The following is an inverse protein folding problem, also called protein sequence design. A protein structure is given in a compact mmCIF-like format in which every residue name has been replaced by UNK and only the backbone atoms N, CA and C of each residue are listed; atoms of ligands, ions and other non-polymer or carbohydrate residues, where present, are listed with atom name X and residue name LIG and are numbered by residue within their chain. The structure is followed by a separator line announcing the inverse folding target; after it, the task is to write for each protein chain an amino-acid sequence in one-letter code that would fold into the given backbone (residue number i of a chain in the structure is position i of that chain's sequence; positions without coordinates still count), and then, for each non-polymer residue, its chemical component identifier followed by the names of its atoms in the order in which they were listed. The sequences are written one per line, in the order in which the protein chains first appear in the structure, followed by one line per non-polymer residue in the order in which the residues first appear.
data_IF_654473843835
#
_entry.id   IF_654473843835
#
_cell.length_a   1.000
_cell.length_b   1.000
_cell.length_c   1.000
_cell.angle_alpha   90.00
_cell.angle_beta   90.00
_cell.angle_gamma   90.00
#
_symmetry.space_group_name_H-M   'P 1'
#
loop_
_entity.id
_entity.type
_entity.pdbx_description
1 polymer ?
#
# COMPACT_ATOMS: atom_id res chain seq x y z
N UNK A 1 -10.12 -2.37 2.43
CA UNK A 1 -10.32 -1.10 3.18
C UNK A 1 -9.74 -0.82 4.53
N UNK A 2 -9.81 -1.65 5.60
CA UNK A 2 -8.89 -1.80 7.14
C UNK A 2 -7.72 -1.60 6.66
N UNK A 3 -6.69 -2.35 5.69
CA UNK A 3 -5.02 -2.27 5.97
C UNK A 3 -4.66 -0.59 5.37
N UNK A 4 -5.79 0.25 4.73
CA UNK A 4 -5.24 1.61 4.11
C UNK A 4 -5.61 2.29 5.68
N UNK A 5 -6.90 2.03 6.20
CA UNK A 5 -6.91 2.95 6.93
C UNK A 5 -6.22 2.85 8.13
N UNK A 6 -5.16 1.61 8.70
CA UNK A 6 -4.38 1.62 9.47
C UNK A 6 -3.25 2.28 9.31
N UNK A 7 -2.69 2.19 7.96
CA UNK A 7 -1.74 2.55 7.16
C UNK A 7 -1.77 4.34 7.45
N UNK A 8 -2.62 5.39 7.32
CA UNK A 8 -3.06 6.42 7.75
C UNK A 8 -3.04 6.87 9.34
N UNK A 9 -2.73 5.86 10.04
CA UNK A 9 -3.18 6.05 11.16
C UNK A 9 -1.23 6.78 11.46
N UNK A 10 -1.48 8.23 11.66
CA UNK A 10 -0.41 9.19 12.28
C UNK A 10 0.47 8.06 13.12
N UNK A 11 -0.27 7.42 13.91
CA UNK A 11 0.68 6.36 15.16
C UNK A 11 0.99 5.07 14.50
N UNK A 12 0.68 4.58 13.23
CA UNK A 12 1.42 3.67 12.42
C UNK A 12 2.49 3.61 12.05
N UNK A 13 3.66 2.52 12.93
CA UNK A 13 5.17 2.48 13.00
C UNK A 13 5.55 1.43 11.86
N UNK A 14 4.61 1.09 11.36
CA UNK A 14 4.83 -0.13 10.15
C UNK A 14 6.31 0.20 9.12
N UNK A 15 7.14 -1.31 9.57
CA UNK A 15 8.30 -0.38 8.63
C UNK A 15 8.38 -1.38 7.55
N UNK A 16 7.76 -2.54 7.78
CA UNK A 16 7.56 -3.42 6.44
C UNK A 16 5.89 -4.43 5.72
N UNK A 17 5.38 -3.97 4.74
CA UNK A 17 4.23 -4.05 4.36
C UNK A 17 4.82 -5.29 2.84
N UNK A 18 4.22 -6.27 3.31
CA UNK A 18 4.44 -7.69 2.38
C UNK A 18 3.13 -8.21 1.89
N UNK A 19 2.53 -7.88 0.85
CA UNK A 19 1.41 -7.67 -0.25
C UNK A 19 1.61 -8.72 -1.16
N UNK A 20 2.80 -9.49 -1.57
CA UNK A 20 2.92 -10.46 -2.23
C UNK A 20 2.05 -11.31 -3.00
N UNK A 21 1.32 -11.57 -4.26
CA UNK A 21 0.78 -12.58 -4.48
C UNK A 21 -1.13 -12.35 -3.39
N UNK A 22 -1.15 -11.24 -3.42
CA UNK A 22 -2.50 -10.68 -2.41
C UNK A 22 -3.77 -10.55 -2.86
N UNK A 23 -3.66 -10.68 -4.52
CA UNK A 23 -4.23 -9.97 -5.81
C UNK A 23 -4.40 -8.46 -5.00
N UNK A 24 -4.08 -7.86 -5.42
CA UNK A 24 -4.52 -6.32 -5.04
C UNK A 24 -4.55 -5.40 -6.29
N UNK A 25 -6.01 -5.05 -6.70
CA UNK A 25 -6.56 -4.50 -7.90
C UNK A 25 -5.81 -3.05 -7.41
N UNK A 26 -6.23 -2.27 -9.16
CA UNK A 26 -5.83 -1.09 -8.64
C UNK A 26 -5.80 0.09 -8.03
N UNK A 27 -7.59 0.09 -6.92
CA UNK A 27 -8.39 0.46 -6.49
C UNK A 27 -7.41 0.60 -5.22
N UNK A 28 -7.37 -0.99 -4.64
CA UNK A 28 -6.46 -1.49 -3.71
C UNK A 28 -5.23 -0.71 -3.73
N UNK A 29 -4.23 -0.75 -4.77
CA UNK A 29 -3.24 0.07 -5.10
C UNK A 29 -2.78 1.27 -4.99
N UNK A 30 -4.03 2.66 -5.40
CA UNK A 30 -4.48 3.61 -5.08
C UNK A 30 -4.88 4.22 -3.19
N UNK A 31 -5.99 3.31 -2.96
CA UNK A 31 -5.88 3.24 -1.40
C UNK A 31 -4.55 2.98 -1.06
N UNK A 32 -3.67 2.26 -0.55
CA UNK A 32 -2.39 2.42 -0.04
C UNK A 32 -1.93 3.54 -0.36
N UNK A 33 -1.56 4.06 -1.70
CA UNK A 33 -0.92 5.31 -2.12
C UNK A 33 -1.04 6.38 -1.09
N UNK A 34 -2.73 6.41 -0.82
CA UNK A 34 -3.14 7.70 -0.22
C UNK A 34 -3.29 7.54 0.82
N UNK A 35 -2.92 6.37 1.58
CA UNK A 35 -2.63 6.37 3.11
C UNK A 35 -1.27 6.26 3.31
N UNK A 36 -0.39 6.16 2.86
CA UNK A 36 1.41 6.36 2.73
C UNK A 36 1.80 8.14 2.51
N UNK A 37 0.81 8.52 1.98
CA UNK A 37 1.06 9.81 1.64
C UNK A 37 -0.02 10.72 3.05
N UNK A 38 -1.10 10.17 3.43
CA UNK A 38 -1.40 10.71 4.33
C UNK A 38 -1.01 10.83 5.74
N UNK A 39 -0.13 9.59 5.74
CA UNK A 39 0.41 9.28 7.38
C UNK A 39 2.26 8.90 5.95
N UNK A 40 2.95 10.36 6.37
CA UNK A 40 4.36 9.65 5.32
C UNK A 40 5.54 8.65 6.72
N UNK A 41 5.11 7.25 6.46
CA UNK A 41 4.89 6.41 7.29
C UNK A 41 6.81 6.31 7.57
N UNK A 42 6.69 5.79 8.52
CA UNK A 42 7.98 4.79 8.88
C UNK A 42 8.39 3.71 8.11
N UNK A 43 7.63 3.38 6.91
CA UNK A 43 7.05 2.07 5.75
C UNK A 43 8.91 2.10 5.12
N UNK A 44 9.77 1.33 4.74
CA UNK A 44 11.45 1.38 4.43
C UNK A 44 10.98 0.06 3.28
N UNK A 45 10.02 -0.62 3.26
CA UNK A 45 9.88 -1.72 2.55
C UNK A 45 8.37 -1.77 2.06
N UNK A 46 8.08 -1.90 1.19
CA UNK A 46 6.47 -2.17 0.18
C UNK A 46 6.96 -3.31 -0.66
N UNK A 47 6.75 -4.65 -0.78
CA UNK A 47 6.75 -5.82 -1.38
C UNK A 47 5.23 -5.99 -2.14
N UNK A 48 4.59 -5.64 -3.28
CA UNK A 48 3.69 -5.63 -3.93
C UNK A 48 3.78 -6.40 -5.50
N UNK A 49 5.13 -7.63 -5.13
CA UNK A 49 5.13 -8.35 -6.30
C UNK A 49 4.34 -9.23 -6.67
N UNK A 50 3.69 -9.50 -7.92
CA UNK A 50 3.05 -10.79 -8.39
C UNK A 50 1.64 -10.20 -7.89
N UNK A 51 1.79 -8.78 -7.75
CA UNK A 51 0.16 -8.68 -8.03
C UNK A 51 -0.27 -7.97 -9.26
N UNK A 52 -1.63 -7.92 -9.64
CA UNK A 52 -2.27 -7.58 -11.33
C UNK A 52 -2.91 -5.87 -11.09
N UNK A 53 -2.17 -4.77 -10.47
CA UNK A 53 -2.79 -3.40 -10.72
C UNK A 53 -3.24 -2.85 -12.06
N UNK A 54 -3.60 -3.93 -13.02
CA UNK A 54 -3.79 -3.16 -14.05
C UNK A 54 -3.12 -2.41 -15.01
N UNK A 55 -3.38 -2.03 -16.29
CA UNK A 55 -2.17 -1.35 -17.19
C UNK A 55 -2.06 -0.05 -17.01
N UNK A 56 -2.59 0.46 -15.78
CA UNK A 56 -2.09 1.66 -15.08
C UNK A 56 -0.70 1.67 -14.31
N UNK A 57 -0.07 0.53 -14.21
CA UNK A 57 0.78 -0.03 -13.53
C UNK A 57 2.07 0.56 -14.19
N UNK A 58 2.44 1.43 -15.44
CA UNK A 58 3.60 1.83 -15.39
C UNK A 58 3.56 3.58 -16.09
N UNK A 59 3.92 4.23 -14.91
CA UNK A 59 4.69 5.35 -15.03
C UNK A 59 5.54 5.44 -13.94
#
# INVERSE_FOLDING_TARGET
KLLSAGLGNPHCKLETLRLSRCLVTEEGCASLVSALRSNPSHLRELDLSYNHPGDSGVR
#
